data_IF_478404655661
#
_entry.id   IF_478404655661
#
_cell.length_a   1.000
_cell.length_b   1.000
_cell.length_c   1.000
_cell.angle_alpha   90.00
_cell.angle_beta   90.00
_cell.angle_gamma   90.00
#
_symmetry.space_group_name_H-M   'P 1'
#
loop_
_entity.id
_entity.type
_entity.pdbx_description
1 polymer ?
#
# COMPACT_ATOMS: atom_id res chain seq x y z
N UNK A 1 14.10 0.60 -0.03
CA UNK A 1 12.49 0.88 0.07
C UNK A 1 12.67 1.51 1.81
N UNK A 2 11.69 2.23 1.41
CA UNK A 2 10.77 2.76 3.22
C UNK A 2 9.66 1.80 3.09
N UNK A 3 10.06 2.02 4.72
CA UNK A 3 9.44 1.56 5.55
C UNK A 3 7.65 1.64 5.91
N UNK A 4 7.04 1.80 5.22
CA UNK A 4 5.38 1.56 5.62
C UNK A 4 4.59 0.94 6.99
N UNK A 5 4.29 1.58 8.18
CA UNK A 5 3.65 0.45 9.33
C UNK A 5 1.97 0.83 8.80
N UNK A 6 1.43 -0.23 9.17
CA UNK A 6 0.00 -0.44 8.44
C UNK A 6 -0.71 -1.52 9.15
N UNK A 7 -1.79 -0.97 9.65
CA UNK A 7 -2.62 -2.55 10.04
C UNK A 7 -2.72 -3.56 8.42
N UNK A 8 -3.37 -4.80 8.97
CA UNK A 8 -3.36 -5.27 7.25
C UNK A 8 -4.88 -4.85 6.81
N UNK A 9 -6.01 -4.28 7.29
CA UNK A 9 -7.00 -3.57 6.57
C UNK A 9 -6.80 -2.55 5.84
N UNK A 10 -5.70 -1.56 6.44
CA UNK A 10 -5.40 -0.37 5.83
C UNK A 10 -4.10 -0.56 5.30
N UNK A 11 -3.38 -2.05 5.40
CA UNK A 11 -2.37 -2.36 4.11
C UNK A 11 -3.00 -2.55 2.73
N UNK A 12 -4.10 -3.51 2.74
CA UNK A 12 -4.94 -3.89 1.55
C UNK A 12 -5.41 -2.55 0.82
N UNK A 13 -6.02 -1.36 1.73
CA UNK A 13 -6.47 -0.77 1.12
C UNK A 13 -5.60 1.07 0.67
N UNK A 14 -4.23 0.99 1.00
CA UNK A 14 -3.43 1.88 0.86
C UNK A 14 -2.78 0.94 -0.69
N UNK A 15 -2.81 -0.22 -0.96
CA UNK A 15 -1.94 -0.95 -2.25
C UNK A 15 -2.75 -0.72 -3.11
N UNK A 16 -4.58 -1.42 -2.73
CA UNK A 16 -5.50 -1.34 -3.78
C UNK A 16 -5.56 0.53 -4.42
N UNK A 17 -5.40 1.61 -3.50
CA UNK A 17 -5.66 2.85 -4.46
C UNK A 17 -3.91 3.26 -4.45
N UNK A 18 -2.79 2.51 -4.26
CA UNK A 18 -1.62 2.99 -4.78
C UNK A 18 -1.42 2.49 -6.08
N UNK A 19 -1.87 1.56 -6.85
CA UNK A 19 -1.67 0.80 -8.00
C UNK A 19 -2.60 0.97 -8.59
N UNK A 20 -2.60 1.38 -10.40
CA UNK A 20 -3.50 1.63 -11.45
C UNK A 20 -3.63 0.08 -12.09
N UNK A 21 -2.20 -0.83 -12.15
CA UNK A 21 -2.06 -1.52 -12.85
C UNK A 21 -1.27 -2.85 -11.66
N UNK A 22 -1.11 -3.84 -11.79
CA UNK A 22 -0.37 -4.74 -11.28
C UNK A 22 1.13 -5.66 -12.32
N UNK A 23 1.98 -5.11 -12.64
CA UNK A 23 2.63 -5.86 -13.39
C UNK A 23 3.00 -7.48 -13.23
N UNK A 24 2.78 -8.29 -14.34
CA UNK A 24 2.95 -9.70 -14.18
C UNK A 24 4.35 -10.03 -14.03
N UNK A 25 4.65 -11.00 -13.04
CA UNK A 25 5.90 -11.15 -12.84
C UNK A 25 6.79 -10.47 -12.75
N UNK A 26 7.50 -9.58 -11.62
CA UNK A 26 8.32 -8.67 -11.58
C UNK A 26 9.70 -8.42 -11.36
N UNK A 27 10.10 -10.25 -11.11
CA UNK A 27 11.66 -10.09 -10.85
C UNK A 27 12.38 -10.22 -9.44
N UNK A 28 11.61 -9.54 -9.16
CA UNK A 28 11.84 -9.26 -7.26
C UNK A 28 11.03 -9.86 -6.52
N UNK A 29 10.60 -11.09 -6.88
CA UNK A 29 10.51 -11.88 -5.38
C UNK A 29 11.49 -12.22 -4.91
N UNK A 30 11.12 -12.28 -3.56
CA UNK A 30 12.26 -12.04 -2.66
C UNK A 30 11.36 -13.19 -1.39
N UNK A 31 12.39 -14.70 -1.60
CA UNK A 31 11.87 -15.98 -0.63
C UNK A 31 10.57 -15.49 -0.74
N UNK A 32 10.06 -16.22 0.48
CA UNK A 32 8.67 -16.13 1.15
C UNK A 32 7.88 -14.50 1.22
N UNK A 33 8.25 -14.00 1.15
CA UNK A 33 7.62 -12.57 0.83
C UNK A 33 6.57 -12.29 -0.47
N UNK A 34 5.17 -11.69 0.03
CA UNK A 34 4.31 -11.39 -1.19
C UNK A 34 5.11 -10.23 -2.01
N UNK A 35 5.51 -9.86 -2.91
CA UNK A 35 5.94 -9.23 -3.74
C UNK A 35 5.16 -8.34 -4.99
N UNK A 36 4.67 -7.10 -4.42
CA UNK A 36 3.74 -6.74 -5.95
C UNK A 36 4.53 -5.68 -6.43
N UNK A 37 4.87 -5.86 -7.74
CA UNK A 37 5.03 -4.23 -8.75
C UNK A 37 3.85 -4.27 -9.91
N UNK A 38 4.05 -2.84 -9.37
CA UNK A 38 3.53 -2.12 -10.88
C UNK A 38 3.41 -1.14 -10.76
N UNK A 39 2.09 -0.29 -11.76
CA UNK A 39 2.01 1.39 -12.12
C UNK A 39 1.03 2.09 -10.94
N UNK A 40 2.07 2.79 -10.23
CA UNK A 40 1.14 4.09 -9.27
C UNK A 40 -0.04 5.01 -10.20
N UNK A 41 -1.09 5.52 -8.96
CA UNK A 41 -1.85 6.29 -9.92
C UNK A 41 -0.80 7.66 -10.26
N UNK A 42 0.46 7.95 -9.78
CA UNK A 42 1.33 8.64 -10.57
C UNK A 42 2.38 8.63 -11.77
N UNK A 43 2.07 7.30 -12.29
CA UNK A 43 2.56 6.63 -13.56
C UNK A 43 3.87 6.21 -13.22
N UNK A 44 4.38 6.44 -11.89
CA UNK A 44 5.47 5.60 -11.94
C UNK A 44 5.36 3.82 -11.60
N UNK A 45 6.75 3.37 -12.19
CA UNK A 45 7.17 1.91 -11.67
C UNK A 45 7.12 1.71 -10.57
N UNK A 46 7.03 1.07 -9.16
CA UNK A 46 6.82 0.80 -8.29
C UNK A 46 6.83 -1.07 -7.29
N UNK A 47 7.49 -0.73 -6.67
CA UNK A 47 7.54 -2.12 -5.77
C UNK A 47 7.00 -2.04 -4.42
N UNK A 48 6.44 -2.89 -3.99
CA UNK A 48 5.34 -3.07 -2.45
C UNK A 48 6.11 -4.97 -2.34
N UNK A 49 6.98 -4.69 -0.59
CA UNK A 49 6.66 -6.17 -0.16
C UNK A 49 6.10 -6.14 0.84
N UNK A 50 5.58 -6.96 1.13
CA UNK A 50 4.33 -7.29 2.42
C UNK A 50 5.50 -7.36 3.81
N UNK A 51 5.28 -7.01 4.48
CA UNK A 51 5.82 -7.62 6.21
C UNK A 51 4.63 -7.69 6.98
N UNK A 52 5.21 -8.02 8.03
CA UNK A 52 4.17 -8.29 9.37
C UNK A 52 3.96 -6.77 9.78
N UNK A 53 4.53 -5.91 9.82
CA UNK A 53 4.18 -4.51 10.47
C UNK A 53 3.48 -3.78 9.48
N UNK A 54 3.06 -4.21 7.82
CA UNK A 54 2.53 -3.12 6.76
C UNK A 54 3.23 -3.70 5.51
N UNK A 55 4.05 -2.75 4.89
CA UNK A 55 5.20 -2.98 3.81
C UNK A 55 6.32 -2.41 3.64
N UNK A 56 7.33 -2.79 3.10
CA UNK A 56 8.38 -1.61 2.26
C UNK A 56 7.94 -1.07 0.71
N UNK A 57 8.32 -0.11 0.34
CA UNK A 57 7.69 0.72 -0.75
C UNK A 57 9.08 1.02 -1.31
N UNK A 58 9.37 1.15 -2.50
CA UNK A 58 10.09 1.36 -3.72
C UNK A 58 10.24 3.24 -4.00
N UNK A 59 8.48 3.70 -3.79
CA UNK A 59 8.58 5.21 -4.11
C UNK A 59 8.41 6.10 -3.33
N UNK A 60 7.98 7.10 -3.63
CA UNK A 60 7.94 8.01 -2.44
C UNK A 60 6.79 7.66 -1.59
N UNK A 61 6.87 7.85 -0.38
CA UNK A 61 6.29 7.63 1.32
C UNK A 61 4.88 8.76 1.00
N UNK A 62 5.29 10.12 0.61
CA UNK A 62 4.16 10.90 0.52
C UNK A 62 3.25 10.62 -0.23
N UNK A 63 3.28 9.72 -1.53
CA UNK A 63 1.83 8.96 -2.29
C UNK A 63 1.11 8.37 -1.28
N UNK A 64 1.69 7.56 -0.37
CA UNK A 64 1.36 6.96 0.61
C UNK A 64 0.19 7.67 1.42
N UNK A 65 0.89 8.57 1.93
CA UNK A 65 0.40 9.58 3.20
C UNK A 65 -0.65 10.63 2.30
N UNK A 66 -0.86 10.57 1.18
CA UNK A 66 -1.88 11.30 0.49
C UNK A 66 -3.74 10.13 0.02
N UNK A 67 -2.90 8.87 -0.19
CA UNK A 67 -3.55 8.00 -0.40
C UNK A 67 -4.51 7.50 0.99
N UNK A 68 -3.22 7.65 2.07
CA UNK A 68 -4.05 7.78 3.50
C UNK A 68 -5.15 8.62 4.12
N UNK A 69 -4.64 9.72 3.43
CA UNK A 69 -5.76 11.38 3.67
C UNK A 69 -7.25 11.00 2.92
N UNK A 70 -6.92 10.55 1.93
CA UNK A 70 -7.80 11.21 1.26
C UNK A 70 -8.91 10.15 0.57
N UNK A 71 -8.17 8.64 0.41
CA UNK A 71 -8.61 7.46 0.03
C UNK A 71 -8.65 6.41 0.00
N UNK A 72 -8.03 6.15 1.62
CA UNK A 72 -8.53 5.15 2.22
C UNK A 72 -9.20 5.13 3.07
N UNK A 73 -10.24 4.23 3.30
CA UNK A 73 -11.10 4.58 4.51
C UNK A 73 -10.51 3.97 5.78
N UNK A 74 -9.43 3.30 5.80
CA UNK A 74 -8.65 3.21 6.86
C UNK A 74 -7.50 4.65 7.49
N UNK A 75 -7.51 5.32 6.54
CA UNK A 75 -6.47 6.41 6.99
C UNK A 75 -6.94 7.54 7.23
N UNK A 76 -6.59 7.73 8.34
CA UNK A 76 -7.11 8.67 9.38
C UNK A 76 -9.09 8.49 9.84
N UNK A 77 -8.79 7.24 10.79
CA UNK A 77 -10.13 7.32 10.80
C UNK A 77 -10.91 8.89 12.22
N UNK A 78 -11.88 9.41 11.44
CA UNK A 78 -12.62 9.82 12.21
C UNK A 78 -13.50 8.43 12.24
N UNK A 79 -13.63 8.04 13.26
CA UNK A 79 -14.41 6.73 13.59
C UNK A 79 -15.97 6.67 12.48
N UNK A 80 -16.02 5.96 11.95
CA UNK A 80 -16.89 5.64 11.05
C UNK A 80 -17.71 5.05 11.96
N UNK A 81 -19.42 5.81 11.37
CA UNK A 81 -20.64 5.63 12.22
C UNK A 81 -21.06 3.87 12.79
N UNK A 82 -20.29 2.97 11.51
CA UNK A 82 -20.46 1.62 11.41
C UNK A 82 -19.19 1.08 12.64
N UNK A 83 -18.65 1.39 13.13
CA UNK A 83 -17.90 0.47 14.22
C UNK A 83 -18.08 0.79 15.52
N UNK A 84 -19.60 0.57 15.98
CA UNK A 84 -20.69 0.60 17.09
C UNK A 84 -21.65 -0.52 16.89
N UNK A 85 -20.92 -2.27 17.10
CA UNK A 85 -21.36 -3.31 17.86
C UNK A 85 -20.83 -3.64 19.27
#
# INVERSE_FOLDING_TARGET
MTRIGATPSETSCLISNLFTEIRPVCGHCEGDSVVLCGVTYEGQEETVVLRDYGFDYSGDPETVENIRKRRCIYGNKKKLPADFE
#
